data_IF_329602267252
#
_entry.id   IF_329602267252
#
_cell.length_a   1.000
_cell.length_b   1.000
_cell.length_c   1.000
_cell.angle_alpha   90.00
_cell.angle_beta   90.00
_cell.angle_gamma   90.00
#
_symmetry.space_group_name_H-M   'P 1'
#
loop_
_entity.id
_entity.type
_entity.pdbx_description
1 polymer ?
#
# COMPACT_ATOMS: atom_id res chain seq x y z
N UNK A 1 2.26 6.36 -10.76
CA UNK A 1 3.22 6.02 -10.06
C UNK A 1 4.69 5.94 -11.20
N UNK A 2 5.09 6.95 -11.81
CA UNK A 2 6.44 6.28 -13.09
C UNK A 2 7.53 6.11 -12.37
N UNK A 3 8.48 5.40 -12.85
CA UNK A 3 9.66 4.98 -12.72
C UNK A 3 10.53 6.10 -12.15
N UNK A 4 11.03 7.32 -12.55
CA UNK A 4 11.59 8.54 -12.29
C UNK A 4 11.55 8.85 -10.80
N UNK A 5 10.08 9.42 -10.65
CA UNK A 5 9.46 9.19 -9.84
C UNK A 5 9.55 8.43 -7.88
N UNK A 6 9.75 7.08 -8.62
CA UNK A 6 10.11 5.91 -7.43
C UNK A 6 12.03 6.11 -7.21
N UNK A 7 12.36 6.31 -8.39
CA UNK A 7 13.64 6.66 -7.93
C UNK A 7 14.45 7.50 -7.53
N UNK A 8 13.40 8.71 -7.42
CA UNK A 8 13.33 9.77 -6.93
C UNK A 8 13.20 9.72 -5.66
N UNK A 9 12.35 9.41 -5.01
CA UNK A 9 11.82 8.83 -3.85
C UNK A 9 13.02 8.14 -2.71
N UNK A 10 13.62 7.40 -3.76
CA UNK A 10 14.81 5.98 -2.65
C UNK A 10 15.87 7.77 -2.41
N UNK A 11 16.41 8.11 -3.52
CA UNK A 11 17.22 9.19 -3.68
C UNK A 11 17.04 10.16 -2.43
N UNK A 12 15.82 10.54 -2.42
CA UNK A 12 15.44 11.49 -2.00
C UNK A 12 15.43 10.84 -0.20
N UNK A 13 14.51 10.20 -0.29
CA UNK A 13 14.69 9.25 1.20
C UNK A 13 16.19 9.21 1.91
N UNK A 14 17.19 8.78 0.81
CA UNK A 14 18.19 8.46 1.61
C UNK A 14 19.54 10.05 2.17
N UNK A 15 18.37 11.18 1.40
CA UNK A 15 19.28 12.52 1.03
C UNK A 15 18.83 12.88 2.91
N UNK A 16 16.94 13.00 3.14
CA UNK A 16 17.09 13.65 4.26
C UNK A 16 15.86 12.71 5.06
N UNK A 17 15.92 11.38 5.01
CA UNK A 17 14.99 10.70 5.95
C UNK A 17 15.71 10.40 7.09
N UNK A 18 15.28 9.91 7.92
CA UNK A 18 15.31 9.68 9.61
C UNK A 18 15.22 8.19 9.94
N UNK A 19 16.16 7.59 11.10
CA UNK A 19 15.67 6.74 11.62
C UNK A 19 14.09 6.67 12.03
N UNK A 20 13.68 5.61 12.12
CA UNK A 20 12.45 4.92 12.30
C UNK A 20 10.97 5.78 10.91
N UNK A 21 11.99 6.80 10.26
CA UNK A 21 10.93 7.45 9.58
C UNK A 21 10.70 6.63 7.78
N UNK A 22 9.24 6.24 7.57
CA UNK A 22 8.96 5.89 5.97
C UNK A 22 8.24 6.78 5.51
N UNK A 23 9.21 7.10 4.25
CA UNK A 23 8.82 8.61 3.24
C UNK A 23 7.95 7.84 2.31
N UNK A 24 6.73 8.54 2.19
CA UNK A 24 5.72 8.30 1.54
C UNK A 24 5.83 9.34 -0.01
N UNK A 25 5.48 8.89 -1.21
CA UNK A 25 5.53 10.23 -2.15
C UNK A 25 3.73 10.93 -2.46
N UNK A 26 3.62 11.81 -2.72
CA UNK A 26 2.35 12.14 -3.44
C UNK A 26 1.75 11.37 -4.33
N UNK A 27 0.56 10.42 -4.73
CA UNK A 27 0.66 9.89 -6.01
C UNK A 27 -0.32 10.34 -6.91
N UNK A 28 -1.03 11.20 -6.22
CA UNK A 28 -2.02 12.33 -6.89
C UNK A 28 -3.49 11.37 -6.82
N UNK A 29 -4.49 11.63 -7.97
CA UNK A 29 -5.36 11.38 -7.16
C UNK A 29 -5.78 9.54 -8.20
N UNK A 30 -5.96 8.71 -7.40
CA UNK A 30 -6.39 7.38 -8.01
C UNK A 30 -7.31 6.86 -9.03
N UNK A 31 -6.70 6.26 -9.95
CA UNK A 31 -6.47 5.88 -11.50
C UNK A 31 -7.60 4.78 -11.85
N UNK A 32 -8.87 4.78 -12.20
CA UNK A 32 -9.28 3.33 -12.92
C UNK A 32 -8.48 2.53 -13.41
N UNK A 33 -8.48 0.89 -13.05
CA UNK A 33 -7.95 0.37 -14.39
C UNK A 33 -8.69 0.26 -15.33
N UNK A 34 -9.71 0.46 -15.69
CA UNK A 34 -10.66 0.41 -16.84
C UNK A 34 -10.00 1.78 -17.83
N UNK A 35 -10.17 3.23 -17.18
CA UNK A 35 -9.60 4.12 -17.83
C UNK A 35 -8.28 3.81 -18.41
N UNK A 36 -7.05 3.40 -17.71
CA UNK A 36 -5.89 2.68 -18.45
C UNK A 36 -6.34 2.01 -19.65
N UNK A 37 -6.91 0.70 -19.32
CA UNK A 37 -7.29 -0.27 -20.52
C UNK A 37 -7.49 0.74 -21.73
N UNK A 38 -8.43 1.04 -21.68
CA UNK A 38 -9.22 2.14 -22.47
C UNK A 38 -7.90 2.83 -23.41
N UNK A 39 -7.44 3.77 -22.33
CA UNK A 39 -6.25 4.86 -22.53
C UNK A 39 -4.98 4.11 -23.91
N UNK A 40 -5.11 2.86 -23.19
CA UNK A 40 -4.11 2.02 -23.94
C UNK A 40 -4.05 1.42 -25.59
N UNK A 41 -5.82 1.28 -25.41
CA UNK A 41 -6.41 0.52 -26.73
C UNK A 41 -6.26 1.92 -27.83
N UNK A 42 -6.49 3.18 -27.49
CA UNK A 42 -7.12 4.28 -27.82
C UNK A 42 -5.46 4.30 -28.62
N UNK A 43 -4.14 4.69 -27.62
CA UNK A 43 -3.11 4.93 -28.36
C UNK A 43 -2.70 4.05 -29.24
N UNK A 44 -3.02 2.70 -29.11
CA UNK A 44 -2.29 1.46 -29.83
C UNK A 44 -3.15 1.43 -31.47
N UNK A 45 -4.20 2.51 -31.54
CA UNK A 45 -4.93 3.10 -33.09
C UNK A 45 -5.73 1.88 -33.46
N UNK A 46 -6.07 0.71 -32.37
CA UNK A 46 -6.88 -0.39 -33.11
C UNK A 46 -8.10 -0.49 -32.65
N UNK A 47 -9.01 -1.13 -33.24
CA UNK A 47 -10.43 -1.13 -33.17
C UNK A 47 -10.96 -2.56 -32.66
N UNK A 48 -10.36 -3.57 -32.88
CA UNK A 48 -10.51 -5.15 -32.52
C UNK A 48 -9.45 -5.64 -31.08
N UNK A 49 -10.27 -4.65 -30.46
CA UNK A 49 -9.42 -5.61 -29.19
C UNK A 49 -10.51 -5.00 -27.88
N UNK A 50 -11.09 -6.19 -27.43
CA UNK A 50 -12.33 -6.38 -26.39
C UNK A 50 -11.53 -6.37 -24.99
N UNK A 51 -12.54 -5.97 -23.98
CA UNK A 51 -11.99 -6.03 -22.68
C UNK A 51 -12.72 -6.75 -21.90
N UNK A 52 -12.21 -8.35 -21.74
CA UNK A 52 -12.51 -9.03 -21.01
C UNK A 52 -12.90 -8.64 -19.02
N UNK A 53 -13.81 -8.50 -18.26
CA UNK A 53 -14.00 -8.19 -17.25
C UNK A 53 -13.69 -9.56 -16.21
N UNK A 54 -12.74 -10.01 -15.42
CA UNK A 54 -12.48 -11.38 -14.94
C UNK A 54 -12.81 -11.20 -13.38
N UNK A 55 -12.98 -10.58 -12.59
CA UNK A 55 -13.12 -10.03 -11.34
C UNK A 55 -12.10 -9.52 -10.69
N UNK A 56 -11.92 -9.86 -9.54
CA UNK A 56 -10.83 -9.92 -8.44
C UNK A 56 -10.37 -11.18 -8.19
N UNK A 57 -9.31 -11.21 -8.06
CA UNK A 57 -8.59 -12.11 -7.90
C UNK A 57 -8.49 -12.71 -6.35
N UNK A 58 -8.63 -13.50 -5.69
CA UNK A 58 -8.25 -13.90 -4.11
C UNK A 58 -7.16 -13.04 -3.54
N UNK A 59 -7.94 -12.02 -2.47
CA UNK A 59 -6.71 -11.30 -1.75
C UNK A 59 -6.32 -10.06 -2.34
N UNK A 60 -6.71 -9.93 -2.89
CA UNK A 60 -7.05 -8.33 -4.46
C UNK A 60 -7.69 -7.26 -3.58
N UNK A 61 -7.27 -5.98 -3.37
CA UNK A 61 -7.84 -4.86 -2.77
C UNK A 61 -8.51 -4.10 -3.97
N UNK A 62 -9.92 -3.07 -3.54
CA UNK A 62 -10.04 -2.19 -4.92
C UNK A 62 -9.71 -1.22 -4.86
N UNK A 63 -8.71 -1.15 -3.93
CA UNK A 63 -8.35 0.54 -3.81
C UNK A 63 -7.21 0.19 -2.66
N UNK A 64 -6.07 1.31 -3.27
CA UNK A 64 -4.73 1.39 -2.71
C UNK A 64 -4.85 2.38 -1.20
N UNK A 65 -4.48 2.43 -0.20
CA UNK A 65 -4.37 3.41 0.93
C UNK A 65 -2.52 3.61 1.00
N UNK A 66 -2.36 5.01 0.31
CA UNK A 66 -0.93 5.25 1.38
C UNK A 66 -0.50 5.47 3.02
N UNK A 67 -1.80 5.53 3.81
CA UNK A 67 -2.11 5.66 4.91
C UNK A 67 -2.85 4.83 5.59
N UNK A 68 -2.38 4.49 7.30
CA UNK A 68 -3.77 3.40 7.59
C UNK A 68 -3.96 4.85 8.65
N UNK A 69 -5.09 4.33 8.86
CA UNK A 69 -5.80 5.57 10.31
C UNK A 69 -4.98 5.10 11.20
N UNK A 70 -4.43 6.62 12.41
CA UNK A 70 -3.77 6.40 13.54
C UNK A 70 -2.41 6.70 13.00
N UNK A 71 -1.87 7.12 12.14
CA UNK A 71 -0.39 7.22 11.68
C UNK A 71 -0.26 8.74 11.46
N UNK A 72 0.64 9.34 11.84
CA UNK A 72 1.32 10.90 12.08
C UNK A 72 2.11 11.03 11.23
N UNK A 73 1.53 11.77 10.27
CA UNK A 73 1.95 12.19 8.54
C UNK A 73 2.51 13.83 8.72
N UNK A 74 3.72 13.47 8.75
CA UNK A 74 4.49 14.55 8.67
C UNK A 74 5.28 14.98 7.37
N UNK A 75 5.07 16.73 7.60
CA UNK A 75 6.38 17.33 5.65
C UNK A 75 7.62 16.89 6.25
N UNK A 76 7.95 16.38 5.17
CA UNK A 76 9.62 16.51 5.15
C UNK A 76 10.98 17.64 4.33
N UNK A 77 9.77 18.74 4.19
CA UNK A 77 10.10 19.56 3.62
C UNK A 77 10.42 19.66 1.79
N UNK A 78 9.46 18.61 1.50
CA UNK A 78 9.89 18.83 -0.26
C UNK A 78 8.14 18.50 -0.27
N UNK A 79 7.82 19.00 -1.24
CA UNK A 79 6.19 19.54 -1.45
C UNK A 79 5.52 17.44 -1.65
N UNK A 80 6.36 16.52 -2.06
CA UNK A 80 5.62 15.83 -2.85
C UNK A 80 5.93 14.79 -1.72
N UNK A 81 6.47 14.95 -0.96
CA UNK A 81 7.16 13.81 0.02
C UNK A 81 6.68 13.89 1.64
N UNK A 82 6.06 12.91 1.81
CA UNK A 82 5.99 13.15 3.50
C UNK A 82 6.24 12.12 4.40
N UNK A 83 6.49 12.02 5.65
CA UNK A 83 7.17 10.82 6.60
C UNK A 83 6.00 10.19 7.38
N UNK A 84 6.16 9.18 7.76
CA UNK A 84 5.86 8.38 8.68
C UNK A 84 6.46 8.39 9.95
N UNK A 85 6.23 7.84 11.11
CA UNK A 85 7.08 7.86 12.25
C UNK A 85 6.57 5.86 12.04
N UNK A 86 7.41 5.19 12.48
CA UNK A 86 7.42 3.59 12.61
C UNK A 86 7.81 3.26 14.29
N UNK A 87 7.07 3.11 14.83
CA UNK A 87 7.45 3.18 16.32
C UNK A 87 8.52 1.67 16.93
N UNK A 88 9.25 2.16 17.29
CA UNK A 88 10.44 1.71 17.86
C UNK A 88 9.94 0.10 18.44
N UNK A 89 10.62 -1.27 17.97
CA UNK A 89 9.96 -2.18 18.42
C UNK A 89 11.15 -2.50 19.61
N UNK A 90 10.98 -3.08 20.90
CA UNK A 90 11.95 -3.29 21.74
C UNK A 90 12.10 -4.91 21.67
N UNK A 91 13.64 -5.24 21.60
CA UNK A 91 14.00 -6.37 21.45
C UNK A 91 13.23 -7.73 22.58
N UNK A 92 12.89 -7.32 23.61
CA UNK A 92 12.03 -7.87 24.96
C UNK A 92 10.95 -8.31 24.01
N UNK A 93 10.19 -7.67 23.26
CA UNK A 93 9.03 -8.02 22.82
C UNK A 93 9.14 -9.16 21.49
N UNK A 94 10.16 -8.91 21.05
CA UNK A 94 10.47 -10.16 20.13
C UNK A 94 10.85 -11.43 20.42
N UNK A 95 11.76 -11.17 21.31
CA UNK A 95 11.96 -12.50 22.53
C UNK A 95 10.73 -13.25 22.81
N UNK A 96 10.03 -12.87 22.91
CA UNK A 96 8.41 -13.13 23.40
C UNK A 96 7.81 -13.32 22.62
N UNK A 97 8.04 -13.72 21.35
CA UNK A 97 7.44 -13.86 19.98
C UNK A 97 8.18 -15.27 19.46
N UNK A 98 8.61 -16.15 20.39
CA UNK A 98 9.54 -17.53 19.68
C UNK A 98 7.77 -18.26 19.11
N UNK A 99 7.41 -18.19 17.55
CA UNK A 99 6.16 -19.28 17.03
C UNK A 99 7.35 -20.79 16.70
N UNK A 100 6.76 -21.74 17.08
CA UNK A 100 6.93 -23.16 16.86
C UNK A 100 6.92 -23.16 15.77
N UNK A 101 6.42 -23.01 14.57
CA UNK A 101 6.03 -22.54 12.79
C UNK A 101 6.08 -21.37 12.28
N UNK A 102 6.46 -21.38 11.35
CA UNK A 102 5.88 -20.24 10.31
C UNK A 102 4.82 -20.20 10.20
N UNK A 103 3.87 -21.09 10.13
CA UNK A 103 2.47 -21.09 10.37
C UNK A 103 1.90 -20.31 11.50
N UNK A 104 2.69 -20.80 12.45
CA UNK A 104 2.17 -20.22 13.54
C UNK A 104 2.82 -18.13 13.73
N UNK A 105 3.80 -18.06 13.27
CA UNK A 105 4.19 -16.83 12.73
C UNK A 105 3.21 -16.10 11.97
N UNK A 106 2.68 -16.52 10.98
CA UNK A 106 1.83 -15.96 9.97
C UNK A 106 0.55 -15.74 10.67
N UNK A 107 0.27 -16.41 11.69
CA UNK A 107 -1.14 -16.24 12.03
C UNK A 107 -1.03 -15.47 13.11
N UNK A 108 0.18 -14.91 14.17
CA UNK A 108 0.24 -13.94 15.34
C UNK A 108 0.84 -12.93 14.29
N UNK A 109 1.34 -12.82 13.06
CA UNK A 109 1.30 -11.94 12.57
C UNK A 109 0.38 -11.20 11.87
N UNK A 110 -0.87 -11.78 11.41
CA UNK A 110 -2.23 -11.77 11.16
C UNK A 110 -2.97 -10.93 12.20
N UNK A 111 -2.54 -11.56 13.17
CA UNK A 111 -3.74 -11.26 14.66
C UNK A 111 -2.82 -9.84 15.35
N UNK A 112 -1.57 -10.15 15.11
CA UNK A 112 -1.26 -8.66 15.52
C UNK A 112 -0.83 -7.64 14.62
N UNK A 113 -0.86 -7.61 13.65
CA UNK A 113 -1.32 -6.33 12.50
C UNK A 113 -2.89 -5.27 12.73
N UNK A 114 -2.25 -4.27 13.41
CA UNK A 114 -3.32 -3.21 13.68
C UNK A 114 -4.36 -3.75 14.79
N UNK A 115 -4.06 -3.22 16.15
CA UNK A 115 -5.29 -3.53 16.93
C UNK A 115 -6.63 -2.65 16.53
N UNK A 116 -7.41 -3.74 16.62
CA UNK A 116 -8.94 -3.21 16.05
C UNK A 116 -8.84 -2.90 14.29
N UNK A 117 -8.19 -3.33 13.32
CA UNK A 117 -8.46 -3.63 11.74
C UNK A 117 -8.96 -4.86 12.14
N UNK A 118 -10.56 -4.93 11.80
CA UNK A 118 -10.55 -6.57 11.48
C UNK A 118 -10.12 -6.64 10.21
N UNK A 119 -8.95 -7.82 10.52
CA UNK A 119 -8.10 -8.32 9.24
C UNK A 119 -9.15 -9.01 8.04
N UNK A 120 -10.11 -9.27 8.58
CA UNK A 120 -11.79 -9.81 8.00
C UNK A 120 -12.46 -9.05 7.09
N UNK A 121 -12.46 -7.34 7.78
CA UNK A 121 -13.54 -6.56 7.05
C UNK A 121 -12.66 -5.58 5.98
N UNK A 122 -11.30 -5.92 5.64
CA UNK A 122 -10.47 -5.55 5.08
C UNK A 122 -10.57 -6.20 3.80
N UNK A 123 -11.06 -7.39 3.59
CA UNK A 123 -11.07 -8.22 2.91
C UNK A 123 -13.17 -8.42 2.18
N UNK A 124 -13.98 -7.52 2.83
CA UNK A 124 -15.05 -7.84 2.63
C UNK A 124 -16.24 -6.61 2.73
N UNK A 125 -15.74 -5.34 2.20
CA UNK A 125 -16.29 -4.02 2.09
C UNK A 125 -16.76 -4.38 0.43
N UNK A 126 -16.98 -5.24 0.04
CA UNK A 126 -17.75 -5.72 -1.48
C UNK A 126 -19.47 -5.34 -1.22
N UNK A 127 -19.87 -4.42 -1.15
CA UNK A 127 -20.92 -4.17 -1.05
C UNK A 127 -21.25 -3.87 -2.91
N UNK A 128 -21.45 -4.42 -3.42
CA UNK A 128 -21.49 -4.24 -5.42
C UNK A 128 -22.85 -3.62 -5.18
N UNK A 129 -22.48 -2.19 -5.23
CA UNK A 129 -24.02 -1.79 -5.27
C UNK A 129 -23.70 -1.37 -7.28
N UNK A 130 -24.87 -2.32 -8.10
CA UNK A 130 -25.24 -1.99 -9.43
C UNK A 130 -25.38 -0.64 -10.17
#
# INVERSE_FOLDING_TARGET
MLIPEACQLVLQSAAIGRDGEVMVLEMGSPVKIDDVAKTLIQMSGRKDIEIAYTGLRPGEKMSEELFTPGESIKGTGHELVSSVDVPRLAPSIIDSTAHPSPEASADWMRGAAVPGADVTDAFLDVEVSR
#
